data_IF_538070680074
#
_entry.id   IF_538070680074
#
_cell.length_a   1.000
_cell.length_b   1.000
_cell.length_c   1.000
_cell.angle_alpha   90.00
_cell.angle_beta   90.00
_cell.angle_gamma   90.00
#
_symmetry.space_group_name_H-M   'P 1'
#
loop_
_entity.id
_entity.type
_entity.pdbx_description
1 polymer ?
2 polymer ?
3 water ?
#
# COMPACT_ATOMS: atom_id res chain seq x y z
CA UNK A 9 8.90 4.84 -9.50
C UNK A 9 8.28 5.81 -10.52
N UNK A 10 7.40 5.31 -11.38
CA UNK A 10 6.73 6.19 -12.33
C UNK A 10 5.61 6.89 -11.60
N UNK A 11 5.37 8.15 -11.94
CA UNK A 11 4.18 8.82 -11.44
C UNK A 11 3.10 8.70 -12.50
N UNK A 12 1.86 8.57 -12.07
CA UNK A 12 0.73 8.44 -12.97
C UNK A 12 -0.43 9.31 -12.51
N UNK A 13 -1.29 9.71 -13.46
CA UNK A 13 -2.49 10.48 -13.18
C UNK A 13 -3.71 9.64 -13.58
N UNK A 14 -4.39 9.05 -12.60
CA UNK A 14 -5.58 8.27 -12.92
C UNK A 14 -6.65 9.08 -13.66
N UNK A 15 -7.31 8.41 -14.61
CA UNK A 15 -8.49 8.96 -15.26
C UNK A 15 -9.63 8.95 -14.26
N UNK A 16 -10.75 9.61 -14.60
CA UNK A 16 -11.71 9.87 -13.55
C UNK A 16 -12.36 8.67 -12.86
N UNK A 17 -12.64 7.59 -13.57
CA UNK A 17 -13.32 6.49 -12.93
C UNK A 17 -12.38 5.79 -11.92
N UNK A 18 -11.12 5.64 -12.31
CA UNK A 18 -10.10 5.08 -11.41
C UNK A 18 -9.91 6.03 -10.23
N UNK A 19 -9.89 7.32 -10.50
CA UNK A 19 -9.77 8.27 -9.39
C UNK A 19 -10.88 8.08 -8.37
N UNK A 20 -12.10 7.86 -8.85
CA UNK A 20 -13.26 7.68 -7.97
C UNK A 20 -13.08 6.40 -7.15
N UNK A 21 -12.59 5.35 -7.80
CA UNK A 21 -12.29 4.11 -7.07
C UNK A 21 -11.27 4.35 -5.96
N UNK A 22 -10.17 5.00 -6.30
CA UNK A 22 -9.07 5.27 -5.35
C UNK A 22 -9.59 6.05 -4.15
N UNK A 23 -10.40 7.04 -4.46
CA UNK A 23 -10.96 7.95 -3.45
C UNK A 23 -11.98 7.25 -2.53
N UNK A 24 -12.76 6.33 -3.10
CA UNK A 24 -13.65 5.53 -2.28
C UNK A 24 -12.89 4.70 -1.20
N UNK A 25 -11.58 4.54 -1.34
CA UNK A 25 -10.80 3.84 -0.30
C UNK A 25 -9.73 4.72 0.35
N UNK A 26 -9.92 6.03 0.26
CA UNK A 26 -9.19 6.95 1.14
C UNK A 26 -8.16 7.81 0.46
N UNK A 27 -7.89 7.52 -0.81
CA UNK A 27 -6.84 8.27 -1.50
C UNK A 27 -7.39 9.64 -1.88
N UNK A 28 -6.61 10.70 -1.64
CA UNK A 28 -7.12 12.07 -1.82
C UNK A 28 -6.41 12.91 -2.88
N UNK A 29 -5.45 12.32 -3.58
CA UNK A 29 -4.58 13.05 -4.48
C UNK A 29 -4.95 12.80 -5.93
N UNK A 30 -4.28 13.53 -6.84
CA UNK A 30 -4.50 13.32 -8.27
C UNK A 30 -3.34 12.59 -8.98
N UNK A 31 -2.18 12.52 -8.32
CA UNK A 31 -0.99 11.89 -8.88
C UNK A 31 -0.44 10.83 -7.92
N UNK A 32 -0.14 9.65 -8.46
CA UNK A 32 0.21 8.49 -7.64
C UNK A 32 1.41 7.78 -8.23
N UNK A 33 2.03 6.91 -7.45
CA UNK A 33 2.98 5.98 -8.01
C UNK A 33 2.16 4.75 -8.40
N UNK A 34 2.71 3.89 -9.26
CA UNK A 34 2.02 2.63 -9.55
C UNK A 34 1.84 1.81 -8.26
N UNK A 35 2.81 1.90 -7.36
CA UNK A 35 2.70 1.18 -6.08
C UNK A 35 1.49 1.60 -5.27
N UNK A 36 1.23 2.90 -5.19
CA UNK A 36 0.05 3.39 -4.51
C UNK A 36 -1.22 2.95 -5.23
N UNK A 37 -1.19 2.94 -6.56
CA UNK A 37 -2.38 2.54 -7.30
C UNK A 37 -2.66 1.06 -7.01
N UNK A 38 -1.64 0.23 -7.08
CA UNK A 38 -1.87 -1.19 -6.75
C UNK A 38 -2.33 -1.40 -5.30
N UNK A 39 -1.74 -0.66 -4.37
CA UNK A 39 -2.12 -0.82 -2.97
C UNK A 39 -3.60 -0.49 -2.78
N UNK A 40 -4.03 0.65 -3.29
CA UNK A 40 -5.41 1.05 -3.12
C UNK A 40 -6.43 0.13 -3.81
N UNK A 41 -6.08 -0.33 -4.99
CA UNK A 41 -6.96 -1.26 -5.71
C UNK A 41 -7.08 -2.56 -4.91
N UNK A 42 -5.96 -3.00 -4.33
CA UNK A 42 -5.94 -4.14 -3.44
C UNK A 42 -6.87 -3.91 -2.27
N UNK A 43 -6.78 -2.73 -1.64
CA UNK A 43 -7.68 -2.40 -0.54
C UNK A 43 -9.15 -2.39 -0.93
N UNK A 44 -9.43 -1.87 -2.11
CA UNK A 44 -10.78 -1.84 -2.65
C UNK A 44 -11.35 -3.25 -2.79
N UNK A 45 -10.60 -4.14 -3.40
CA UNK A 45 -11.05 -5.52 -3.57
C UNK A 45 -11.25 -6.23 -2.21
N UNK A 46 -10.27 -6.08 -1.31
CA UNK A 46 -10.39 -6.71 0.02
C UNK A 46 -11.56 -6.16 0.83
N UNK A 47 -11.66 -4.83 0.94
CA UNK A 47 -12.71 -4.19 1.75
C UNK A 47 -14.12 -4.45 1.22
N UNK A 48 -14.25 -4.57 -0.08
CA UNK A 48 -15.57 -4.84 -0.64
C UNK A 48 -15.85 -6.35 -0.76
N UNK A 49 -14.88 -7.17 -0.34
CA UNK A 49 -14.97 -8.64 -0.43
C UNK A 49 -15.38 -9.12 -1.82
N UNK A 50 -14.67 -8.63 -2.83
CA UNK A 50 -14.97 -9.01 -4.22
C UNK A 50 -14.29 -10.29 -4.67
N UNK A 51 -13.48 -10.89 -3.82
CA UNK A 51 -12.73 -12.07 -4.18
C UNK A 51 -13.52 -13.30 -3.76
N UNK A 52 -13.29 -14.41 -4.45
CA UNK A 52 -13.97 -15.68 -4.17
C UNK A 52 -13.42 -16.26 -2.87
N UNK A 53 -14.29 -16.66 -1.96
CA UNK A 53 -13.80 -17.04 -0.64
C UNK A 53 -12.94 -18.31 -0.66
N UNK A 54 -13.29 -19.22 -1.55
CA UNK A 54 -12.59 -20.50 -1.67
C UNK A 54 -11.35 -20.40 -2.55
N UNK A 55 -11.41 -19.61 -3.62
CA UNK A 55 -10.26 -19.48 -4.51
C UNK A 55 -9.97 -17.98 -4.58
N UNK A 56 -9.13 -17.52 -3.65
CA UNK A 56 -9.04 -16.07 -3.38
C UNK A 56 -8.29 -15.29 -4.43
N UNK A 57 -7.84 -15.93 -5.50
CA UNK A 57 -7.25 -15.16 -6.60
C UNK A 57 -8.33 -14.72 -7.56
N UNK A 58 -9.53 -15.24 -7.39
CA UNK A 58 -10.61 -14.89 -8.31
C UNK A 58 -11.31 -13.66 -7.77
N UNK A 59 -11.45 -12.65 -8.62
CA UNK A 59 -12.17 -11.44 -8.25
C UNK A 59 -13.37 -11.22 -9.17
N UNK A 60 -14.51 -10.94 -8.56
CA UNK A 60 -15.73 -10.64 -9.31
C UNK A 60 -15.93 -9.15 -9.35
N UNK A 61 -15.93 -8.56 -10.53
CA UNK A 61 -16.11 -7.11 -10.58
C UNK A 61 -17.36 -6.62 -11.31
N UNK A 62 -18.21 -7.55 -11.70
CA UNK A 62 -19.50 -7.20 -12.28
C UNK A 62 -20.29 -6.39 -11.26
N UNK A 63 -21.19 -5.56 -11.78
CA UNK A 63 -22.11 -4.83 -10.94
C UNK A 63 -21.34 -3.95 -9.98
N UNK A 64 -20.15 -3.55 -10.40
CA UNK A 64 -19.30 -2.76 -9.53
C UNK A 64 -18.53 -1.83 -10.42
N UNK A 65 -18.14 -0.68 -9.89
CA UNK A 65 -17.34 0.26 -10.61
C UNK A 65 -16.08 -0.42 -11.19
N UNK A 66 -15.54 -1.39 -10.47
CA UNK A 66 -14.32 -2.04 -10.94
C UNK A 66 -14.53 -2.72 -12.28
N UNK A 67 -15.72 -3.28 -12.50
CA UNK A 67 -16.03 -3.97 -13.74
C UNK A 67 -16.17 -2.99 -14.89
N UNK A 68 -16.61 -1.78 -14.58
CA UNK A 68 -16.71 -0.72 -15.61
C UNK A 68 -15.32 -0.20 -15.94
N UNK A 69 -14.47 -0.19 -14.94
CA UNK A 69 -13.07 0.23 -15.10
C UNK A 69 -12.28 -0.78 -15.91
N UNK A 70 -12.49 -2.05 -15.61
CA UNK A 70 -11.71 -3.11 -16.21
C UNK A 70 -12.36 -3.66 -17.51
N UNK A 71 -13.68 -3.58 -17.60
CA UNK A 71 -14.37 -4.05 -18.80
C UNK A 71 -14.64 -5.55 -18.83
N UNK A 72 -14.46 -6.23 -17.70
CA UNK A 72 -14.63 -7.67 -17.59
C UNK A 72 -15.46 -7.91 -16.32
N UNK A 73 -16.20 -9.03 -16.25
CA UNK A 73 -16.98 -9.21 -15.03
C UNK A 73 -16.21 -10.02 -13.99
N UNK A 74 -15.07 -10.57 -14.38
CA UNK A 74 -14.26 -11.33 -13.43
C UNK A 74 -12.82 -11.36 -13.91
N UNK A 75 -11.85 -11.57 -13.00
CA UNK A 75 -10.46 -11.82 -13.42
C UNK A 75 -9.72 -12.54 -12.32
N UNK A 76 -8.53 -13.03 -12.66
CA UNK A 76 -7.70 -13.70 -11.67
C UNK A 76 -6.48 -12.85 -11.31
N UNK A 77 -6.21 -12.72 -10.01
CA UNK A 77 -5.03 -11.99 -9.52
C UNK A 77 -3.73 -12.56 -10.11
N UNK A 78 -3.75 -13.83 -10.52
CA UNK A 78 -2.56 -14.46 -11.11
C UNK A 78 -2.26 -13.98 -12.50
N UNK A 79 -3.20 -13.24 -13.10
CA UNK A 79 -3.07 -12.77 -14.46
C UNK A 79 -2.39 -11.43 -14.47
N UNK A 80 -1.13 -11.44 -14.10
CA UNK A 80 -0.38 -10.22 -13.88
C UNK A 80 -0.39 -9.24 -15.06
N UNK A 81 -0.07 -9.70 -16.25
CA UNK A 81 -0.02 -8.83 -17.39
C UNK A 81 -1.40 -8.25 -17.76
N UNK A 82 -2.45 -9.04 -17.56
CA UNK A 82 -3.79 -8.52 -17.85
C UNK A 82 -4.15 -7.42 -16.84
N UNK A 83 -3.85 -7.65 -15.58
CA UNK A 83 -4.15 -6.64 -14.55
C UNK A 83 -3.46 -5.33 -14.83
N UNK A 84 -2.14 -5.38 -15.06
CA UNK A 84 -1.44 -4.15 -15.32
C UNK A 84 -1.98 -3.48 -16.56
N UNK A 85 -2.33 -4.26 -17.57
CA UNK A 85 -2.79 -3.70 -18.83
C UNK A 85 -4.09 -2.93 -18.62
N UNK A 86 -4.98 -3.51 -17.81
CA UNK A 86 -6.26 -2.89 -17.48
C UNK A 86 -6.04 -1.61 -16.70
N UNK A 87 -5.14 -1.66 -15.72
CA UNK A 87 -4.81 -0.47 -14.95
C UNK A 87 -4.27 0.65 -15.85
N UNK A 88 -3.30 0.34 -16.70
CA UNK A 88 -2.73 1.34 -17.59
C UNK A 88 -3.73 1.99 -18.54
N UNK A 89 -4.77 1.26 -18.93
CA UNK A 89 -5.82 1.81 -19.78
C UNK A 89 -6.47 2.98 -19.08
N UNK A 90 -6.44 2.95 -17.75
CA UNK A 90 -7.12 3.94 -16.92
C UNK A 90 -6.20 4.98 -16.27
N UNK A 91 -4.99 5.12 -16.79
CA UNK A 91 -3.97 6.02 -16.23
C UNK A 91 -3.40 6.86 -17.38
N UNK A 92 -2.98 8.09 -17.11
CA UNK A 92 -2.03 8.75 -17.99
C UNK A 92 -0.69 8.78 -17.27
N UNK A 93 0.36 8.30 -17.92
CA UNK A 93 1.68 8.29 -17.30
C UNK A 93 2.40 9.63 -17.40
N UNK A 94 2.80 10.18 -16.26
CA UNK A 94 3.44 11.48 -16.26
C UNK A 94 4.73 11.50 -17.08
N UNK A 95 4.86 12.54 -17.92
CA UNK A 95 5.96 12.65 -18.87
C UNK A 95 5.57 12.13 -20.26
N UNK B 1 -4.19 -20.13 0.31
CA UNK B 1 -3.66 -18.94 -0.40
C UNK B 1 -4.70 -17.82 -0.33
N UNK B 2 -4.34 -16.76 0.38
CA UNK B 2 -5.26 -15.67 0.67
C UNK B 2 -5.18 -14.58 -0.40
N UNK B 3 -6.22 -13.77 -0.47
CA UNK B 3 -6.25 -12.71 -1.47
C UNK B 3 -5.03 -11.81 -1.29
N UNK B 4 -4.76 -11.44 -0.05
CA UNK B 4 -3.55 -10.67 0.25
C UNK B 4 -2.27 -11.29 -0.32
N UNK B 5 -2.06 -12.59 -0.08
CA UNK B 5 -0.91 -13.30 -0.64
C UNK B 5 -0.83 -13.19 -2.16
N UNK B 6 -1.94 -13.44 -2.84
CA UNK B 6 -1.96 -13.28 -4.29
C UNK B 6 -1.68 -11.83 -4.71
N UNK B 7 -2.31 -10.86 -4.06
CA UNK B 7 -2.20 -9.46 -4.50
C UNK B 7 -0.73 -9.00 -4.46
N UNK B 8 0.00 -9.48 -3.46
CA UNK B 8 1.42 -9.17 -3.29
C UNK B 8 2.32 -9.56 -4.46
N UNK B 9 1.96 -10.61 -5.19
CA UNK B 9 2.83 -11.04 -6.27
C UNK B 9 2.77 -10.06 -7.43
N UNK B 10 1.83 -9.12 -7.38
CA UNK B 10 1.67 -8.13 -8.45
C UNK B 10 2.77 -7.08 -8.39
N UNK B 11 3.30 -6.87 -7.20
CA UNK B 11 4.42 -5.95 -7.04
C UNK B 11 5.72 -6.63 -7.53
N UNK C 10 -9.61 0.33 9.76
CA UNK C 10 -10.38 1.61 9.61
C UNK C 10 -9.70 2.71 10.41
N UNK C 11 -10.42 3.78 10.76
CA UNK C 11 -9.75 5.10 10.80
C UNK C 11 -9.00 5.54 12.03
N UNK C 12 -7.73 5.89 11.80
CA UNK C 12 -6.83 6.32 12.84
C UNK C 12 -6.20 7.66 12.47
N UNK C 13 -5.72 8.37 13.49
CA UNK C 13 -5.14 9.71 13.35
C UNK C 13 -3.77 9.80 14.00
N UNK C 14 -2.71 9.75 13.18
CA UNK C 14 -1.33 9.83 13.63
C UNK C 14 -1.02 11.11 14.42
N UNK C 15 -0.27 10.96 15.49
CA UNK C 15 0.26 12.13 16.19
C UNK C 15 1.28 12.81 15.30
N UNK C 16 1.71 14.01 15.70
CA UNK C 16 2.49 14.89 14.85
C UNK C 16 3.75 14.34 14.22
N UNK C 17 4.57 13.61 14.97
CA UNK C 17 5.84 13.12 14.45
C UNK C 17 5.60 12.03 13.38
N UNK C 18 4.73 11.07 13.71
CA UNK C 18 4.34 10.04 12.73
C UNK C 18 3.68 10.65 11.48
N UNK C 19 2.75 11.59 11.69
CA UNK C 19 2.09 12.30 10.59
C UNK C 19 3.13 12.93 9.67
N UNK C 20 4.18 13.53 10.25
CA UNK C 20 5.23 14.21 9.47
C UNK C 20 5.95 13.22 8.59
N UNK C 21 6.20 12.05 9.15
CA UNK C 21 6.84 10.98 8.43
C UNK C 21 5.98 10.54 7.26
N UNK C 22 4.69 10.30 7.52
CA UNK C 22 3.83 9.77 6.48
C UNK C 22 3.72 10.77 5.35
N UNK C 23 3.59 12.05 5.73
CA UNK C 23 3.42 13.12 4.74
C UNK C 23 4.65 13.38 3.91
N UNK C 24 5.82 13.04 4.45
CA UNK C 24 7.08 13.20 3.74
C UNK C 24 7.16 12.26 2.53
N UNK C 25 6.38 11.18 2.56
CA UNK C 25 6.31 10.28 1.38
C UNK C 25 4.99 10.41 0.59
N UNK C 26 4.30 11.52 0.81
CA UNK C 26 3.26 11.97 -0.11
C UNK C 26 1.87 11.52 0.25
N UNK C 27 1.70 11.05 1.48
CA UNK C 27 0.41 10.54 1.92
C UNK C 27 -0.67 11.61 1.81
N UNK C 28 -0.32 12.84 2.17
CA UNK C 28 -1.20 13.99 1.96
C UNK C 28 -2.57 13.88 2.61
N UNK C 29 -2.66 13.22 3.75
CA UNK C 29 -3.91 13.20 4.51
C UNK C 29 -3.66 13.12 6.01
N UNK C 30 -4.71 13.28 6.81
CA UNK C 30 -4.59 13.27 8.27
C UNK C 30 -5.19 12.03 8.91
N UNK C 31 -6.04 11.35 8.16
CA UNK C 31 -6.79 10.23 8.69
C UNK C 31 -6.48 9.02 7.81
N UNK C 32 -6.17 7.89 8.44
CA UNK C 32 -5.65 6.72 7.74
C UNK C 32 -6.28 5.43 8.25
N UNK C 33 -6.34 4.42 7.38
CA UNK C 33 -6.58 3.09 7.91
C UNK C 33 -5.23 2.57 8.42
N UNK C 34 -5.22 1.53 9.24
CA UNK C 34 -3.93 0.93 9.64
C UNK C 34 -3.14 0.45 8.43
N UNK C 35 -3.82 -0.09 7.41
CA UNK C 35 -3.09 -0.58 6.24
C UNK C 35 -2.42 0.59 5.53
N UNK C 36 -3.06 1.75 5.52
CA UNK C 36 -2.45 2.93 4.89
C UNK C 36 -1.22 3.41 5.66
N UNK C 37 -1.32 3.44 6.98
CA UNK C 37 -0.15 3.76 7.80
C UNK C 37 0.99 2.83 7.50
N UNK C 38 0.73 1.53 7.52
CA UNK C 38 1.77 0.56 7.19
C UNK C 38 2.30 0.76 5.77
N UNK C 39 1.43 1.02 4.81
CA UNK C 39 1.94 1.21 3.46
C UNK C 39 2.91 2.37 3.42
N UNK C 40 2.51 3.51 3.97
CA UNK C 40 3.34 4.72 3.81
C UNK C 40 4.60 4.64 4.66
N UNK C 41 4.51 3.99 5.81
CA UNK C 41 5.71 3.73 6.61
C UNK C 41 6.74 2.88 5.83
N UNK C 42 6.28 1.81 5.17
CA UNK C 42 7.14 1.00 4.32
C UNK C 42 7.73 1.82 3.17
N UNK C 43 6.92 2.68 2.57
CA UNK C 43 7.42 3.52 1.48
C UNK C 43 8.52 4.49 1.94
N UNK C 44 8.37 4.98 3.15
CA UNK C 44 9.36 5.87 3.75
C UNK C 44 10.68 5.14 3.88
N UNK C 45 10.64 3.97 4.51
CA UNK C 45 11.87 3.16 4.65
C UNK C 45 12.50 2.82 3.27
N UNK C 46 11.69 2.47 2.28
CA UNK C 46 12.23 2.14 0.95
C UNK C 46 12.83 3.37 0.28
N UNK C 47 12.03 4.44 0.25
CA UNK C 47 12.41 5.72 -0.35
C UNK C 47 13.73 6.25 0.18
N UNK C 48 13.90 6.19 1.50
CA UNK C 48 15.14 6.68 2.07
C UNK C 48 16.20 5.60 2.22
N UNK C 49 15.94 4.42 1.66
CA UNK C 49 16.95 3.37 1.60
C UNK C 49 17.52 3.02 2.97
N UNK C 50 16.64 2.92 3.96
CA UNK C 50 17.07 2.68 5.33
C UNK C 50 17.30 1.18 5.61
N UNK C 51 16.81 0.32 4.74
CA UNK C 51 17.00 -1.11 4.93
C UNK C 51 18.39 -1.55 4.42
N UNK C 52 18.98 -2.52 5.09
CA UNK C 52 20.21 -3.15 4.61
C UNK C 52 20.05 -3.83 3.24
N UNK C 53 21.01 -3.64 2.34
CA UNK C 53 20.93 -4.22 0.99
C UNK C 53 21.05 -5.75 1.02
N UNK C 54 21.85 -6.28 1.95
CA UNK C 54 22.08 -7.72 2.05
C UNK C 54 21.02 -8.43 2.89
N UNK C 55 20.70 -7.84 4.04
CA UNK C 55 19.64 -8.36 4.90
C UNK C 55 18.53 -7.32 4.92
N UNK C 56 17.59 -7.44 4.00
CA UNK C 56 16.68 -6.33 3.74
C UNK C 56 15.54 -6.28 4.74
N UNK C 57 15.54 -7.18 5.73
CA UNK C 57 14.59 -7.00 6.84
C UNK C 57 15.18 -6.08 7.89
N UNK C 58 16.46 -5.74 7.75
CA UNK C 58 17.13 -4.88 8.75
C UNK C 58 17.03 -3.39 8.41
N UNK C 59 16.48 -2.60 9.33
CA UNK C 59 16.28 -1.17 9.08
C UNK C 59 17.17 -0.33 9.99
N UNK C 60 18.00 0.54 9.40
CA UNK C 60 18.83 1.46 10.15
C UNK C 60 18.19 2.85 10.23
N UNK C 61 18.00 3.36 11.44
CA UNK C 61 17.30 4.64 11.63
C UNK C 61 17.89 5.60 12.66
N UNK C 62 19.21 5.52 12.91
CA UNK C 62 19.77 6.12 14.14
C UNK C 62 20.00 7.64 14.19
N UNK C 63 19.71 8.35 13.09
CA UNK C 63 19.74 9.81 13.04
C UNK C 63 18.60 10.26 12.13
N UNK C 64 17.41 9.70 12.35
CA UNK C 64 16.33 9.85 11.40
C UNK C 64 15.08 9.95 12.23
N UNK C 65 14.07 10.66 11.72
CA UNK C 65 12.76 10.73 12.38
C UNK C 65 12.26 9.36 12.81
N UNK C 66 12.46 8.36 11.97
CA UNK C 66 12.00 7.02 12.28
C UNK C 66 12.70 6.52 13.55
N UNK C 67 13.98 6.85 13.68
CA UNK C 67 14.72 6.55 14.90
C UNK C 67 14.12 7.14 16.16
N UNK C 68 13.62 8.37 16.07
CA UNK C 68 12.99 9.03 17.20
C UNK C 68 11.69 8.33 17.59
N UNK C 69 10.96 7.88 16.58
CA UNK C 69 9.70 7.19 16.79
C UNK C 69 9.87 5.89 17.55
N UNK C 70 10.88 5.11 17.17
CA UNK C 70 11.08 3.82 17.81
C UNK C 70 11.94 3.97 19.06
N UNK C 71 12.73 5.03 19.13
CA UNK C 71 13.68 5.21 20.24
C UNK C 71 14.84 4.24 20.18
N UNK C 72 15.15 3.72 18.99
CA UNK C 72 16.31 2.85 18.80
C UNK C 72 16.97 3.15 17.47
N UNK C 73 18.22 2.69 17.27
CA UNK C 73 19.03 2.99 16.09
C UNK C 73 18.84 1.99 14.94
N UNK C 74 18.27 0.83 15.22
CA UNK C 74 17.90 -0.13 14.20
C UNK C 74 16.78 -1.02 14.73
N UNK C 75 16.07 -1.71 13.83
CA UNK C 75 15.12 -2.74 14.18
C UNK C 75 14.99 -3.65 12.98
N UNK C 76 14.43 -4.84 13.17
CA UNK C 76 14.15 -5.75 12.06
C UNK C 76 12.67 -5.67 11.69
N UNK C 77 12.37 -5.66 10.40
CA UNK C 77 10.96 -5.64 10.03
C UNK C 77 10.25 -6.90 10.47
N UNK C 78 11.01 -7.95 10.77
CA UNK C 78 10.41 -9.18 11.34
C UNK C 78 9.85 -8.98 12.74
N UNK C 79 10.25 -7.90 13.42
CA UNK C 79 9.74 -7.62 14.76
C UNK C 79 8.35 -6.97 14.74
N UNK C 80 7.37 -7.74 14.32
CA UNK C 80 6.04 -7.18 14.08
C UNK C 80 5.46 -6.47 15.32
N UNK C 81 5.53 -7.09 16.50
CA UNK C 81 4.91 -6.48 17.68
C UNK C 81 5.56 -5.15 18.03
N UNK C 82 6.87 -5.05 17.82
CA UNK C 82 7.59 -3.82 18.08
C UNK C 82 7.08 -2.72 17.15
N UNK C 83 6.91 -3.05 15.87
CA UNK C 83 6.44 -2.07 14.88
C UNK C 83 4.98 -1.65 15.15
N UNK C 84 4.09 -2.60 15.35
CA UNK C 84 2.71 -2.21 15.69
C UNK C 84 2.63 -1.44 16.98
N UNK C 85 3.44 -1.81 17.96
CA UNK C 85 3.42 -1.11 19.24
C UNK C 85 3.80 0.36 19.06
N UNK C 86 4.85 0.58 18.28
CA UNK C 86 5.26 1.94 17.90
C UNK C 86 4.12 2.70 17.25
N UNK C 87 3.46 2.08 16.27
CA UNK C 87 2.32 2.72 15.65
C UNK C 87 1.19 3.13 16.63
N UNK C 88 0.74 2.20 17.46
CA UNK C 88 -0.38 2.48 18.33
C UNK C 88 -0.08 3.55 19.35
N UNK C 89 1.19 3.64 19.73
CA UNK C 89 1.72 4.62 20.67
C UNK C 89 1.72 6.01 20.02
N UNK C 90 1.63 6.03 18.69
CA UNK C 90 1.69 7.29 17.92
C UNK C 90 0.43 7.59 17.13
N UNK C 91 -0.69 7.07 17.62
CA UNK C 91 -2.03 7.35 17.09
C UNK C 91 -2.88 8.06 18.12
N UNK C 92 -3.56 9.12 17.71
CA UNK C 92 -4.37 9.92 18.63
C UNK C 92 -5.36 9.04 19.41
N UNK D 1 15.37 -12.42 -0.45
CA UNK D 1 14.10 -11.87 0.09
C UNK D 1 14.25 -10.38 0.24
N UNK D 2 13.33 -9.64 -0.37
CA UNK D 2 13.47 -8.20 -0.49
C UNK D 2 12.70 -7.51 0.61
N UNK D 3 13.10 -6.28 0.88
CA UNK D 3 12.38 -5.46 1.84
C UNK D 3 10.89 -5.61 1.61
N UNK D 4 10.43 -5.44 0.36
CA UNK D 4 8.98 -5.54 0.13
C UNK D 4 8.42 -6.87 0.61
N UNK D 5 9.15 -7.94 0.38
CA UNK D 5 8.71 -9.24 0.86
C UNK D 5 8.48 -9.23 2.38
N UNK D 6 9.46 -8.74 3.10
CA UNK D 6 9.37 -8.71 4.56
C UNK D 6 8.27 -7.77 5.05
N UNK D 7 8.15 -6.61 4.42
CA UNK D 7 7.19 -5.61 4.87
C UNK D 7 5.77 -6.10 4.62
N UNK D 8 5.58 -6.81 3.51
CA UNK D 8 4.28 -7.36 3.16
C UNK D 8 3.81 -8.37 4.20
N UNK D 9 4.74 -8.96 4.95
CA UNK D 9 4.37 -9.88 6.00
C UNK D 9 3.82 -9.17 7.25
N UNK D 10 3.76 -7.84 7.25
CA UNK D 10 3.14 -7.11 8.36
C UNK D 10 1.63 -7.06 8.16
N UNK D 11 1.19 -7.34 6.94
CA UNK D 11 -0.24 -7.39 6.63
C UNK D 11 -0.67 -8.83 6.36
#
# INVERSE_FOLDING_TARGET
MQIPASEQETLVRPKPLLLKLLKSVGAQKDTYTMKEVLFYLGQYIMTKRLYDEKQQHIVYCSNDLLGDLFGVPSFSVKEHRKIYTMIYRNLVVVNQQESSDSGTSVSEN
LTFEHYWAQLTS
MQIPASEQETLVRPKPLLLKLLKSVGAQKDTYTMKEVLFYLGQYIMTKRLYDEKQQHIVYCSNDLLGDLFGVPSFSVKEHRKIYTMIYRNLVVVNQQESSDSGTSVSEN
LTFEHYWAQLTS
#
